data_IF_641953284090
#
_entry.id   IF_641953284090
#
_cell.length_a   1.000
_cell.length_b   1.000
_cell.length_c   1.000
_cell.angle_alpha   90.00
_cell.angle_beta   90.00
_cell.angle_gamma   90.00
#
_symmetry.space_group_name_H-M   'P 1'
#
loop_
_entity.id
_entity.type
_entity.pdbx_description
1 polymer ?
#
# COMPACT_ATOMS: atom_id res chain seq x y z
N UNK A 1 27.00 9.77 27.18
CA UNK A 1 27.69 10.36 26.04
C UNK A 1 28.85 9.10 26.22
N UNK A 2 28.77 7.87 27.04
CA UNK A 2 30.21 6.90 26.36
C UNK A 2 29.35 5.73 25.28
N UNK A 3 28.38 6.42 25.05
CA UNK A 3 28.49 4.95 23.33
C UNK A 3 28.23 5.45 22.20
N UNK A 4 28.07 6.65 22.36
CA UNK A 4 28.11 7.51 21.30
C UNK A 4 29.80 7.54 20.62
N UNK A 5 30.49 7.82 21.53
CA UNK A 5 32.47 7.72 21.65
C UNK A 5 33.12 6.76 20.88
N UNK A 6 32.49 5.63 21.64
CA UNK A 6 32.68 4.01 20.97
C UNK A 6 32.36 3.78 19.75
N UNK A 7 31.15 4.23 19.74
CA UNK A 7 30.50 3.76 18.62
C UNK A 7 31.01 4.25 17.16
N UNK A 8 31.87 5.61 17.47
CA UNK A 8 32.21 6.62 16.47
C UNK A 8 34.07 5.79 16.51
N UNK A 9 34.71 5.01 17.31
CA UNK A 9 35.72 4.92 16.94
C UNK A 9 35.79 3.71 16.51
N UNK A 10 35.16 3.10 16.55
CA UNK A 10 34.67 1.66 15.96
C UNK A 10 34.45 1.70 14.64
N UNK A 11 33.81 2.52 13.81
CA UNK A 11 33.42 2.72 12.69
C UNK A 11 34.85 3.63 11.72
N UNK A 12 35.00 2.66 10.77
CA UNK A 12 36.10 3.25 9.41
C UNK A 12 35.31 4.74 8.73
N UNK A 13 34.52 6.01 9.35
CA UNK A 13 34.11 6.99 8.72
C UNK A 13 35.04 7.96 9.38
N UNK A 14 35.60 8.58 8.29
CA UNK A 14 37.07 9.54 8.47
C UNK A 14 35.80 10.45 9.49
N UNK A 15 37.03 10.91 10.48
CA UNK A 15 36.00 11.94 11.71
C UNK A 15 36.32 13.28 11.13
N UNK A 16 34.83 14.22 10.67
CA UNK A 16 35.01 15.10 9.85
C UNK A 16 34.98 16.03 10.99
N UNK A 17 35.74 17.14 10.33
CA UNK A 17 36.26 18.04 11.79
C UNK A 17 34.82 19.14 11.37
N UNK A 18 34.51 20.11 12.84
CA UNK A 18 33.35 20.58 12.61
C UNK A 18 33.90 21.78 11.44
N UNK A 19 35.29 22.06 10.83
CA UNK A 19 35.45 22.57 9.64
C UNK A 19 35.61 22.31 8.52
N UNK A 20 35.69 21.00 8.60
CA UNK A 20 35.39 20.29 7.31
C UNK A 20 33.43 20.33 6.60
N UNK A 21 33.19 19.79 7.98
CA UNK A 21 31.45 19.95 7.83
C UNK A 21 31.32 21.28 7.41
N UNK A 22 31.36 22.33 8.01
CA UNK A 22 31.15 23.77 7.45
C UNK A 22 31.87 24.24 6.35
N UNK A 23 32.80 23.75 5.60
CA UNK A 23 32.99 23.99 4.34
C UNK A 23 31.95 23.10 3.03
N UNK A 24 31.80 22.23 3.40
CA UNK A 24 30.93 21.61 2.84
C UNK A 24 29.53 22.00 3.03
N UNK A 25 29.15 22.57 3.81
CA UNK A 25 27.79 23.11 3.94
C UNK A 25 27.67 24.74 3.18
N UNK A 26 28.79 25.54 3.25
CA UNK A 26 28.93 26.28 2.59
C UNK A 26 28.89 26.36 0.87
N UNK A 27 29.68 25.35 0.72
CA UNK A 27 29.62 25.07 -0.94
C UNK A 27 28.74 24.26 -1.84
N UNK A 28 27.81 23.85 -0.48
CA UNK A 28 26.08 23.41 -0.74
C UNK A 28 25.63 24.47 -0.97
N UNK A 29 25.66 25.71 0.07
CA UNK A 29 24.64 27.36 0.07
C UNK A 29 25.46 27.29 -1.14
N UNK A 30 26.29 27.79 -1.72
CA UNK A 30 26.79 28.70 -2.85
C UNK A 30 26.18 28.25 -4.26
N UNK A 31 26.34 26.61 -4.46
CA UNK A 31 25.87 26.11 -5.68
C UNK A 31 24.43 25.70 -5.72
N UNK A 32 24.04 26.20 -4.28
CA UNK A 32 22.13 25.95 -4.39
C UNK A 32 21.38 26.98 -5.36
N UNK A 33 20.72 26.56 -6.00
CA UNK A 33 19.63 27.51 -6.78
C UNK A 33 18.06 26.95 -6.84
N UNK A 34 17.13 28.49 -5.73
CA UNK A 34 15.92 27.99 -6.08
C UNK A 34 15.17 27.49 -7.45
N UNK A 35 14.90 26.01 -7.00
CA UNK A 35 14.01 25.65 -7.61
C UNK A 35 12.85 25.43 -7.61
N UNK A 36 11.75 26.67 -7.97
CA UNK A 36 10.38 26.95 -7.41
C UNK A 36 9.89 26.03 -8.45
N UNK A 37 9.40 24.80 -7.73
CA UNK A 37 8.56 23.59 -8.53
C UNK A 37 6.79 24.09 -8.49
N UNK A 38 6.49 25.34 -9.52
CA UNK A 38 4.96 25.39 -9.48
C UNK A 38 4.44 24.45 -9.45
N UNK A 39 3.71 23.61 -8.10
CA UNK A 39 2.77 22.10 -8.85
C UNK A 39 1.62 22.51 -8.95
N UNK A 40 1.16 24.19 -8.78
CA UNK A 40 -0.29 24.26 -8.65
C UNK A 40 -0.56 24.09 -9.56
N UNK A 41 -0.58 24.52 -11.44
CA UNK A 41 -0.63 23.92 -12.48
C UNK A 41 -0.56 22.56 -12.67
N UNK A 42 -0.09 21.40 -12.31
CA UNK A 42 -0.29 20.28 -12.21
C UNK A 42 -1.81 20.27 -11.89
N UNK A 43 -2.53 20.91 -10.73
CA UNK A 43 -3.67 20.59 -10.09
C UNK A 43 -4.44 21.00 -10.36
N UNK A 44 -4.50 22.17 -11.04
CA UNK A 44 -5.68 23.23 -11.53
C UNK A 44 -6.78 22.88 -11.93
N UNK A 45 -6.89 21.44 -13.12
CA UNK A 45 -8.20 20.74 -13.21
C UNK A 45 -8.94 20.29 -12.43
N UNK A 46 -8.08 19.99 -11.04
CA UNK A 46 -8.95 19.12 -10.14
C UNK A 46 -9.14 19.88 -8.47
N UNK A 47 -9.19 21.18 -9.00
CA UNK A 47 -9.63 22.63 -8.00
C UNK A 47 -11.00 22.14 -7.58
N UNK A 48 -11.91 21.80 -6.80
CA UNK A 48 -13.01 21.71 -6.38
C UNK A 48 -13.33 23.38 -6.13
N UNK A 49 -14.22 23.98 -6.50
CA UNK A 49 -15.15 25.17 -6.15
C UNK A 49 -16.02 24.65 -5.11
N UNK A 50 -15.72 24.48 -4.31
CA UNK A 50 -16.66 24.67 -2.72
C UNK A 50 -17.52 25.61 -2.63
N UNK A 51 -18.92 25.57 -2.83
CA UNK A 51 -19.55 26.73 -2.95
C UNK A 51 -20.10 26.13 -1.08
N UNK A 52 -20.26 27.34 -0.25
CA UNK A 52 -19.80 27.03 1.04
C UNK A 52 -20.87 26.16 1.72
N UNK A 53 -21.17 25.20 2.51
CA UNK A 53 -21.60 24.84 3.64
C UNK A 53 -21.09 23.68 4.77
N UNK A 54 -20.76 24.66 5.68
CA UNK A 54 -20.31 24.03 7.26
C UNK A 54 -19.50 23.04 7.13
N UNK A 55 -18.19 23.94 8.09
CA UNK A 55 -17.47 22.39 8.98
C UNK A 55 -17.45 22.41 10.04
N UNK A 56 -17.45 20.92 10.32
CA UNK A 56 -16.63 20.75 11.90
C UNK A 56 -15.27 19.97 11.03
N UNK A 57 -14.10 20.82 12.16
CA UNK A 57 -13.28 20.46 12.26
C UNK A 57 -13.08 19.16 12.93
N UNK A 58 -12.88 17.67 12.92
CA UNK A 58 -11.39 17.55 13.62
C UNK A 58 -10.85 15.79 13.27
N UNK A 59 -9.53 15.87 12.85
CA UNK A 59 -8.85 14.25 12.31
C UNK A 59 -7.99 14.30 11.29
N UNK A 60 -7.04 15.15 10.92
CA UNK A 60 -5.75 14.64 10.50
C UNK A 60 -5.52 13.34 9.75
N UNK A 61 -4.85 13.24 8.90
CA UNK A 61 -3.90 12.45 7.98
C UNK A 61 -4.59 11.13 7.87
N UNK A 62 -5.64 10.78 6.64
CA UNK A 62 -5.47 9.34 5.85
C UNK A 62 -4.97 9.80 4.45
N UNK A 63 -4.05 9.49 3.67
CA UNK A 63 -3.94 9.59 2.40
C UNK A 63 -5.20 8.58 1.61
N UNK A 64 -5.60 9.19 0.91
CA UNK A 64 -6.16 9.17 -0.81
C UNK A 64 -6.03 7.42 -1.13
N UNK A 65 -6.77 6.60 -1.14
CA UNK A 65 -7.07 6.30 -2.32
C UNK A 65 -8.05 6.54 -2.66
N UNK A 66 -8.10 6.98 -4.24
CA UNK A 66 -8.93 7.44 -5.11
C UNK A 66 -9.49 5.96 -5.62
N UNK A 67 -11.03 6.56 -5.40
CA UNK A 67 -12.13 5.32 -6.66
C UNK A 67 -11.83 5.65 -7.85
N UNK A 68 -10.88 5.16 -8.46
CA UNK A 68 -10.94 4.67 -9.65
C UNK A 68 -12.14 3.83 -10.61
N UNK A 69 -12.73 4.69 -11.49
CA UNK A 69 -13.95 4.25 -11.47
C UNK A 69 -13.65 2.85 -12.55
N UNK A 70 -14.92 1.55 -12.37
CA UNK A 70 -14.24 0.36 -12.99
C UNK A 70 -14.77 0.66 -14.59
N UNK A 71 -13.36 0.41 -14.86
CA UNK A 71 -13.48 -0.32 -16.44
C UNK A 71 -14.34 -1.53 -16.64
N UNK A 72 -15.65 -1.79 -16.69
CA UNK A 72 -16.17 -3.27 -17.20
C UNK A 72 -15.54 -3.71 -18.49
N UNK A 73 -15.00 -4.83 -18.45
CA UNK A 73 -14.70 -5.87 -19.43
C UNK A 73 -15.96 -6.91 -18.84
N UNK A 74 -16.86 -7.46 -19.66
CA UNK A 74 -17.77 -8.32 -19.26
C UNK A 74 -17.40 -9.42 -19.34
N UNK A 75 -16.47 -10.08 -18.12
CA UNK A 75 -16.29 -11.15 -17.67
C UNK A 75 -17.34 -11.97 -17.48
N UNK A 76 -17.30 -13.30 -17.84
CA UNK A 76 -18.47 -14.56 -17.55
C UNK A 76 -19.24 -13.85 -15.92
N UNK A 77 -20.77 -13.95 -16.08
CA UNK A 77 -21.22 -12.77 -15.42
C UNK A 77 -20.68 -13.38 -13.91
N UNK A 78 -20.52 -15.33 -13.32
CA UNK A 78 -20.33 -15.80 -12.54
C UNK A 78 -19.00 -15.20 -11.83
N UNK A 79 -17.77 -15.02 -12.79
CA UNK A 79 -16.02 -14.91 -12.73
C UNK A 79 -16.50 -13.35 -11.99
N UNK A 80 -17.53 -12.75 -11.96
CA UNK A 80 -17.54 -11.10 -11.62
C UNK A 80 -18.25 -11.31 -10.12
N UNK A 81 -18.89 -11.88 -10.19
CA UNK A 81 -19.70 -12.04 -8.55
C UNK A 81 -18.74 -13.17 -7.85
N UNK A 82 -18.10 -14.06 -7.95
CA UNK A 82 -16.67 -14.74 -7.32
C UNK A 82 -15.85 -13.30 -6.59
N UNK A 83 -15.62 -12.39 -8.02
CA UNK A 83 -14.34 -11.45 -7.85
C UNK A 83 -14.85 -10.41 -6.54
N UNK A 84 -15.93 -10.06 -6.73
CA UNK A 84 -16.83 -8.86 -6.15
C UNK A 84 -16.66 -9.75 -4.04
N UNK A 85 -17.47 -11.35 -4.39
CA UNK A 85 -17.45 -12.06 -2.76
C UNK A 85 -15.99 -12.07 -2.47
N UNK A 86 -15.04 -12.22 -3.33
CA UNK A 86 -13.79 -12.29 -2.29
C UNK A 86 -13.19 -10.74 -2.34
N UNK A 87 -13.50 -9.87 -3.10
CA UNK A 87 -13.22 -8.19 -2.50
C UNK A 87 -13.90 -7.79 -1.18
N UNK A 88 -15.36 -8.35 -0.89
CA UNK A 88 -15.46 -7.97 -0.05
C UNK A 88 -15.07 -8.79 1.53
N UNK A 89 -14.95 -9.78 1.06
CA UNK A 89 -14.20 -11.17 2.14
C UNK A 89 -12.94 -10.38 2.37
N UNK A 90 -11.82 -9.52 0.90
CA UNK A 90 -10.86 -9.41 2.12
C UNK A 90 -10.79 -8.29 2.88
N UNK A 91 -11.81 -6.42 2.18
CA UNK A 91 -12.27 -5.72 3.33
C UNK A 91 -12.72 -6.44 4.79
N UNK A 92 -13.65 -7.12 4.50
CA UNK A 92 -14.09 -7.54 6.24
C UNK A 92 -12.63 -7.99 6.86
N UNK A 93 -12.31 -9.07 6.54
CA UNK A 93 -11.12 -9.65 7.08
C UNK A 93 -9.98 -8.76 7.62
N UNK A 94 -9.52 -7.71 6.88
CA UNK A 94 -8.89 -6.34 6.99
C UNK A 94 -9.28 -5.07 8.06
N UNK A 95 -10.67 -5.57 8.11
CA UNK A 95 -11.44 -4.60 8.90
C UNK A 95 -11.26 -5.28 10.49
N UNK A 96 -10.89 -6.51 10.32
CA UNK A 96 -11.52 -7.51 11.49
C UNK A 96 -10.05 -7.45 12.03
N UNK A 97 -9.29 -7.74 11.38
CA UNK A 97 -7.55 -7.75 11.79
C UNK A 97 -6.56 -6.27 11.97
N UNK A 98 -7.67 -4.90 11.73
CA UNK A 98 -6.83 -3.86 11.33
C UNK A 98 -5.97 -3.60 10.74
N UNK A 99 -5.78 -4.30 9.63
CA UNK A 99 -4.78 -4.33 8.53
C UNK A 99 -5.64 -3.95 7.28
N UNK A 100 -4.63 -3.10 6.58
CA UNK A 100 -4.97 -3.00 5.07
C UNK A 100 -5.73 -4.09 4.23
N UNK A 101 -6.72 -4.17 3.25
CA UNK A 101 -7.22 -5.02 2.36
C UNK A 101 -5.98 -5.49 1.74
N UNK A 102 -5.47 -5.02 1.21
CA UNK A 102 -4.16 -5.54 0.23
C UNK A 102 -3.13 -7.21 1.27
N UNK A 103 -3.24 -6.61 2.01
CA UNK A 103 -2.30 -7.25 3.42
C UNK A 103 -2.68 -8.59 3.57
N UNK A 104 -4.12 -9.03 3.88
CA UNK A 104 -4.44 -10.05 3.27
C UNK A 104 -4.53 -10.87 2.08
N UNK A 105 -4.71 -10.50 1.09
CA UNK A 105 -4.20 -10.68 -0.34
C UNK A 105 -4.23 -9.84 -1.12
N UNK A 106 -3.32 -9.36 -2.22
CA UNK A 106 -3.11 -8.42 -3.50
C UNK A 106 -4.02 -8.61 -4.64
N UNK A 107 -4.27 -7.48 -5.44
CA UNK A 107 -5.29 -8.18 -6.71
C UNK A 107 -4.69 -9.04 -7.42
N UNK A 108 -2.99 -9.46 -7.78
CA UNK A 108 -2.73 -9.86 -8.01
C UNK A 108 -3.02 -11.50 -7.58
N UNK A 109 -3.40 -11.94 -6.54
CA UNK A 109 -3.32 -13.18 -5.58
C UNK A 109 -4.85 -13.33 -5.96
N UNK A 110 -5.83 -12.19 -6.01
CA UNK A 110 -7.26 -13.00 -5.97
C UNK A 110 -7.56 -12.97 -7.57
N UNK A 111 -6.94 -12.19 -8.31
CA UNK A 111 -7.23 -12.72 -10.08
C UNK A 111 -6.41 -14.09 -10.30
N UNK A 112 -5.49 -14.02 -9.55
CA UNK A 112 -5.17 -15.95 -9.67
C UNK A 112 -5.75 -16.85 -9.03
N UNK A 113 -6.11 -16.82 -7.98
CA UNK A 113 -7.23 -17.48 -7.16
C UNK A 113 -8.88 -17.52 -8.40
N UNK A 114 -9.13 -16.61 -8.76
CA UNK A 114 -10.32 -17.23 -9.99
C UNK A 114 -9.97 -17.58 -10.98
N UNK A 115 -8.47 -17.62 -11.72
CA UNK A 115 -7.98 -18.68 -12.42
C UNK A 115 -7.56 -19.92 -12.12
N UNK A 116 -6.89 -19.83 -11.03
CA UNK A 116 -6.71 -21.63 -10.27
C UNK A 116 -7.77 -22.10 -10.08
N UNK A 117 -8.73 -21.32 -9.39
CA UNK A 117 -10.42 -21.83 -8.53
C UNK A 117 -9.66 -23.21 -7.49
N UNK A 118 -8.93 -23.06 -6.43
CA UNK A 118 -8.36 -23.85 -5.42
C UNK A 118 -9.60 -24.55 -4.62
N UNK A 119 -9.71 -25.69 -4.67
CA UNK A 119 -11.03 -26.61 -3.82
C UNK A 119 -10.70 -26.80 -2.54
N UNK A 120 -9.16 -27.15 -2.76
CA UNK A 120 -8.41 -27.64 -1.13
C UNK A 120 -7.49 -26.44 -0.73
N UNK A 121 -7.12 -26.70 0.20
CA UNK A 121 -5.73 -25.83 1.22
C UNK A 121 -4.68 -25.90 0.23
N UNK A 122 -4.42 -27.71 -0.09
CA UNK A 122 -3.08 -27.76 -0.91
C UNK A 122 -2.94 -27.41 -2.35
N UNK A 123 -4.35 -26.80 -2.81
CA UNK A 123 -4.49 -26.31 -4.25
C UNK A 123 -4.25 -24.66 -3.93
N UNK A 124 -4.55 -23.83 -2.56
CA UNK A 124 -4.39 -23.09 -1.92
C UNK A 124 -2.62 -22.34 -2.17
N UNK A 125 -2.10 -23.35 -1.74
CA UNK A 125 -0.88 -23.32 -1.42
C UNK A 125 -0.01 -23.43 -2.85
N UNK A 126 -0.58 -23.77 -3.74
CA UNK A 126 0.31 -23.96 -5.24
C UNK A 126 -0.33 -22.34 -6.42
N UNK A 127 -0.93 -21.73 -5.49
CA UNK A 127 -1.30 -20.22 -5.62
C UNK A 127 -0.51 -19.24 -5.41
N UNK A 128 -0.13 -18.32 -6.31
CA UNK A 128 1.54 -17.53 -6.32
C UNK A 128 0.71 -16.42 -5.51
N UNK A 129 1.79 -16.63 -4.19
CA UNK A 129 2.05 -15.57 -2.78
C UNK A 129 1.05 -16.58 -1.75
N UNK A 130 0.47 -17.58 -1.93
CA UNK A 130 -0.53 -17.84 -0.69
C UNK A 130 0.32 -19.22 -0.24
N UNK A 131 1.32 -18.44 0.61
CA UNK A 131 2.03 -19.26 1.80
C UNK A 131 1.56 -20.00 3.05
N UNK A 132 1.99 -21.05 3.92
CA UNK A 132 1.74 -21.53 4.61
C UNK A 132 0.30 -20.61 5.53
N UNK A 133 1.25 -19.61 6.19
CA UNK A 133 0.61 -18.74 6.96
C UNK A 133 -1.06 -18.09 6.58
N UNK A 134 -1.10 -17.81 5.17
CA UNK A 134 -2.26 -17.48 4.58
C UNK A 134 -3.11 -18.35 4.35
N UNK A 135 -2.43 -19.62 4.13
CA UNK A 135 -3.52 -20.88 3.71
C UNK A 135 -3.89 -21.17 4.94
N UNK A 136 -3.26 -21.30 5.95
CA UNK A 136 -3.55 -21.55 7.26
C UNK A 136 -4.78 -20.31 7.82
N UNK A 137 -5.11 -19.61 7.82
CA UNK A 137 -5.64 -18.17 8.44
C UNK A 137 -6.85 -17.89 7.60
N UNK A 138 -6.35 -17.79 6.39
CA UNK A 138 -8.18 -17.63 5.30
C UNK A 138 -7.93 -18.80 4.09
N UNK A 139 -7.32 -19.72 4.27
CA UNK A 139 -7.64 -20.94 3.18
C UNK A 139 -9.37 -21.39 3.12
N UNK A 140 -9.38 -21.86 4.39
CA UNK A 140 -10.46 -22.29 4.79
C UNK A 140 -12.20 -21.41 4.57
N UNK A 141 -11.95 -20.45 4.55
CA UNK A 141 -13.04 -19.31 4.30
C UNK A 141 -12.77 -18.92 2.44
N UNK A 142 -11.89 -18.91 2.13
CA UNK A 142 -11.68 -18.46 0.54
C UNK A 142 -12.09 -20.01 -0.10
N UNK A 143 -11.89 -20.87 0.04
CA UNK A 143 -12.11 -22.36 -0.32
C UNK A 143 -13.72 -22.52 -0.04
N UNK A 144 -14.34 -22.19 0.97
CA UNK A 144 -15.51 -21.85 1.04
C UNK A 144 -16.41 -21.03 0.09
N UNK A 145 -15.76 -19.77 -0.23
CA UNK A 145 -16.53 -19.35 -1.08
C UNK A 145 -16.05 -19.59 -2.59
N UNK A 146 -15.25 -20.22 -3.03
CA UNK A 146 -15.14 -20.84 -4.07
C UNK A 146 -15.83 -21.89 -4.65
N UNK A 147 -16.20 -22.82 -3.57
CA UNK A 147 -17.01 -23.93 -3.53
C UNK A 147 -18.74 -23.59 -3.98
N UNK A 148 -18.94 -22.06 -3.24
CA UNK A 148 -20.09 -21.56 -3.82
C UNK A 148 -20.39 -21.30 -5.52
N UNK A 149 -19.23 -21.18 -5.89
CA UNK A 149 -19.61 -21.05 -7.85
C UNK A 149 -18.56 -21.90 -8.54
N UNK A 150 -18.43 -23.21 -7.75
CA UNK A 150 -17.59 -24.53 -8.93
C UNK A 150 -18.68 -25.26 -8.96
#
# INVERSE_FOLDING_TARGET
MKYIKNTYKQSNRIAISDKDMLMWAQSYKDVHKDSVKDYTKKYEPYKVTTNQQTIPKVVSHKSEDKFMPIMQKAAPINKTNLYEELKTYRLNKSREENFKAYTIFTNKQLEALIEKMPTTKDDLLAVEGFGETKANKYGLDIVRIMRKYS
#
